data_IF_974381412113
#
_entry.id   IF_974381412113
#
_cell.length_a   1.000
_cell.length_b   1.000
_cell.length_c   1.000
_cell.angle_alpha   90.00
_cell.angle_beta   90.00
_cell.angle_gamma   90.00
#
_symmetry.space_group_name_H-M   'P 1'
#
loop_
_entity.id
_entity.type
_entity.pdbx_description
1 polymer ?
#
# COMPACT_ATOMS: atom_id res chain seq x y z
N UNK A 1 4.63 28.70 1.29
CA UNK A 1 4.50 29.97 1.31
C UNK A 1 4.48 31.14 0.51
N UNK A 2 4.19 32.09 0.30
CA UNK A 2 4.27 33.03 -0.35
C UNK A 2 5.26 32.84 -1.33
N UNK A 3 6.84 32.79 -0.80
CA UNK A 3 7.72 32.56 -1.99
C UNK A 3 7.42 31.24 -2.84
N UNK A 4 7.23 29.78 -2.55
CA UNK A 4 7.16 29.12 -3.44
C UNK A 4 5.84 29.13 -4.15
N UNK A 5 4.70 29.71 -4.02
CA UNK A 5 3.71 30.11 -4.93
C UNK A 5 4.89 30.88 -5.97
N UNK A 6 5.68 31.88 -5.59
CA UNK A 6 5.88 33.01 -6.73
C UNK A 6 6.73 31.91 -7.62
N UNK A 7 7.57 31.19 -6.74
CA UNK A 7 8.34 30.18 -7.37
C UNK A 7 7.79 29.42 -8.87
N UNK A 8 6.80 28.97 -8.40
CA UNK A 8 5.67 28.08 -9.17
C UNK A 8 5.30 28.69 -10.51
N UNK A 9 4.31 29.98 -9.51
CA UNK A 9 3.91 30.95 -10.83
C UNK A 9 4.42 31.45 -11.98
N UNK A 10 6.16 31.71 -11.79
CA UNK A 10 7.56 31.57 -12.47
C UNK A 10 8.19 30.89 -13.40
N UNK A 11 7.61 29.29 -12.77
CA UNK A 11 7.70 28.35 -13.66
C UNK A 11 9.51 27.71 -13.53
N UNK A 12 9.98 28.64 -12.32
CA UNK A 12 11.32 28.12 -11.31
C UNK A 12 11.40 27.17 -10.82
N UNK A 13 10.19 26.34 -10.24
CA UNK A 13 9.88 25.53 -9.87
C UNK A 13 8.39 24.85 -10.54
N UNK A 14 8.53 23.53 -10.97
CA UNK A 14 7.10 23.00 -12.17
C UNK A 14 6.91 21.70 -11.66
N UNK A 15 5.67 21.37 -11.99
CA UNK A 15 5.57 19.90 -11.82
C UNK A 15 5.48 18.91 -10.27
N UNK A 16 5.08 19.82 -9.46
CA UNK A 16 5.21 19.51 -8.24
C UNK A 16 4.21 18.55 -8.12
N UNK A 17 4.07 17.15 -7.25
CA UNK A 17 2.38 16.63 -6.62
C UNK A 17 1.99 17.07 -5.61
N UNK A 18 1.61 18.53 -5.79
CA UNK A 18 0.72 19.21 -5.24
C UNK A 18 -0.38 19.46 -5.61
N UNK A 19 -0.71 18.77 -6.46
CA UNK A 19 -2.16 18.60 -7.31
C UNK A 19 -2.60 16.88 -7.94
N UNK A 20 -1.55 16.37 -7.42
CA UNK A 20 -2.03 14.80 -7.62
C UNK A 20 -0.94 13.94 -6.64
N UNK A 21 -1.72 12.98 -6.52
CA UNK A 21 -0.75 11.48 -5.22
C UNK A 21 0.58 11.31 -6.30
N UNK A 22 1.35 11.36 -5.17
CA UNK A 22 2.78 11.66 -5.43
C UNK A 22 3.52 10.63 -6.46
N UNK A 23 3.15 8.97 -5.80
CA UNK A 23 3.22 7.90 -6.56
C UNK A 23 4.86 7.47 -5.83
N UNK A 24 5.47 6.92 -6.69
CA UNK A 24 7.03 6.53 -6.74
C UNK A 24 7.14 5.53 -5.49
N UNK A 25 5.80 5.38 -5.31
CA UNK A 25 5.72 3.99 -4.18
C UNK A 25 5.54 2.78 -4.61
N UNK A 26 6.45 1.50 -4.66
CA UNK A 26 6.19 -0.20 -5.18
C UNK A 26 5.92 -0.85 -4.13
N UNK A 27 4.42 -1.57 -3.89
CA UNK A 27 4.33 -2.34 -3.59
C UNK A 27 4.89 -3.82 -3.59
N UNK A 28 5.36 -4.77 -2.85
CA UNK A 28 6.15 -6.08 -2.84
C UNK A 28 4.93 -6.92 -3.09
N UNK A 29 3.98 -6.86 -3.94
CA UNK A 29 3.10 -7.90 -4.71
C UNK A 29 3.34 -9.19 -4.92
N UNK A 30 4.06 -9.71 -5.21
CA UNK A 30 4.78 -11.13 -4.88
C UNK A 30 4.43 -11.37 -3.25
N UNK A 31 4.28 -10.87 -2.50
CA UNK A 31 3.83 -11.28 -0.97
C UNK A 31 2.79 -11.73 -0.82
N UNK A 32 1.72 -11.41 -1.75
CA UNK A 32 0.34 -11.90 -1.89
C UNK A 32 0.21 -13.08 -1.80
N UNK A 33 0.74 -13.86 -3.13
CA UNK A 33 1.02 -14.65 -4.13
C UNK A 33 1.56 -15.78 -2.80
N UNK A 34 2.48 -15.41 -2.22
CA UNK A 34 3.54 -16.31 -1.44
C UNK A 34 2.57 -16.37 -0.15
N UNK A 35 2.46 -15.88 0.34
CA UNK A 35 1.97 -15.87 2.26
C UNK A 35 0.54 -15.38 2.27
N UNK A 36 -0.05 -15.35 1.34
CA UNK A 36 -1.72 -15.00 1.33
C UNK A 36 -2.15 -13.90 2.50
N UNK A 37 -2.97 -13.41 2.59
CA UNK A 37 -3.17 -12.08 2.76
C UNK A 37 -3.16 -12.44 4.57
N UNK A 38 -4.48 -13.62 5.01
CA UNK A 38 -4.60 -14.04 6.82
C UNK A 38 -2.70 -13.82 7.24
N UNK A 39 -1.93 -14.06 6.43
CA UNK A 39 -0.32 -14.49 7.09
C UNK A 39 0.18 -12.74 7.31
N UNK A 40 -0.21 -11.84 5.95
CA UNK A 40 0.27 -10.20 6.09
C UNK A 40 -0.68 -9.82 7.01
N UNK A 41 -1.63 -10.12 7.49
CA UNK A 41 -2.56 -8.99 8.31
C UNK A 41 -1.79 -9.71 9.83
N UNK A 42 -1.27 -10.72 10.00
CA UNK A 42 -1.23 -11.51 11.47
C UNK A 42 0.46 -10.53 11.68
N UNK A 43 0.97 -10.52 10.41
CA UNK A 43 2.73 -9.75 11.19
C UNK A 43 2.23 -8.37 10.72
N UNK A 44 1.50 -7.87 10.60
CA UNK A 44 0.79 -6.46 10.46
C UNK A 44 0.66 -6.43 12.00
N UNK A 45 -0.01 -7.26 13.13
CA UNK A 45 -0.64 -7.03 13.95
C UNK A 45 0.79 -6.66 15.07
N UNK A 46 1.51 -8.04 14.53
CA UNK A 46 2.31 -8.09 15.29
C UNK A 46 3.58 -6.70 15.21
N UNK A 47 3.43 -6.06 14.69
CA UNK A 47 4.25 -4.89 13.68
C UNK A 47 3.47 -3.87 14.71
N UNK A 48 2.38 -4.07 14.98
CA UNK A 48 1.40 -2.41 15.58
C UNK A 48 1.65 -2.99 16.65
N UNK A 49 1.67 -4.46 17.84
CA UNK A 49 1.90 -4.40 19.40
C UNK A 49 3.79 -4.69 19.52
N UNK A 50 4.12 -4.31 18.43
CA UNK A 50 5.87 -4.39 18.66
C UNK A 50 6.12 -2.43 18.78
N UNK A 51 5.44 -1.85 18.22
CA UNK A 51 5.57 -0.35 17.09
C UNK A 51 5.46 0.33 18.42
N UNK A 52 6.94 1.08 18.81
CA UNK A 52 7.49 2.08 20.08
C UNK A 52 8.00 1.00 20.84
N UNK A 53 8.70 1.54 22.03
CA UNK A 53 9.83 1.54 22.80
C UNK A 53 9.07 1.93 23.83
N UNK A 54 8.07 1.70 24.46
CA UNK A 54 6.49 2.41 25.53
C UNK A 54 6.75 3.74 25.41
N UNK A 55 7.60 4.85 25.13
CA UNK A 55 6.91 6.46 24.65
C UNK A 55 5.90 6.29 23.81
N UNK A 56 4.88 7.40 23.97
CA UNK A 56 4.10 7.94 23.11
C UNK A 56 3.81 9.27 22.47
N UNK A 57 5.60 9.19 21.47
CA UNK A 57 5.63 10.41 20.72
C UNK A 57 4.76 10.51 19.49
N UNK A 58 4.54 11.75 18.77
CA UNK A 58 3.63 11.79 17.45
C UNK A 58 4.21 11.06 16.90
N UNK A 59 5.58 10.69 16.55
CA UNK A 59 5.90 9.39 14.93
C UNK A 59 5.45 8.36 15.81
N UNK A 60 5.44 8.02 16.70
CA UNK A 60 5.13 6.31 17.11
C UNK A 60 3.89 6.60 16.76
N UNK A 61 2.72 7.33 17.27
CA UNK A 61 1.11 7.64 17.11
C UNK A 61 0.50 7.50 15.89
N UNK A 62 1.50 8.43 15.15
CA UNK A 62 1.31 8.43 13.48
C UNK A 62 1.63 7.00 12.65
N UNK A 63 2.74 6.42 13.06
CA UNK A 63 3.23 4.95 12.49
C UNK A 63 2.12 4.03 12.97
N UNK A 64 1.49 3.93 13.97
CA UNK A 64 0.67 2.81 14.87
C UNK A 64 -0.58 3.13 13.66
N UNK A 65 -1.19 4.56 13.63
CA UNK A 65 -1.96 4.57 12.72
C UNK A 65 -1.99 3.89 11.31
N UNK A 66 -0.80 4.17 10.58
CA UNK A 66 -0.38 4.24 9.19
C UNK A 66 -0.69 2.34 8.81
N UNK A 67 0.22 1.67 10.34
CA UNK A 67 -0.18 -0.17 10.84
C UNK A 67 -1.34 -0.15 10.51
N UNK A 68 -2.35 0.19 11.44
CA UNK A 68 -3.69 0.51 11.48
C UNK A 68 -4.86 0.38 10.27
N UNK A 69 -4.05 1.69 9.20
CA UNK A 69 -4.72 1.51 7.79
C UNK A 69 -4.19 0.25 6.95
N UNK A 70 -3.16 0.02 7.34
CA UNK A 70 -2.73 -1.17 6.61
C UNK A 70 -3.26 -2.40 6.21
N UNK A 71 -3.73 -2.63 7.69
CA UNK A 71 -4.57 -4.23 7.66
C UNK A 71 -5.87 -3.67 7.32
N UNK A 72 -6.65 -2.64 7.55
CA UNK A 72 -7.15 -2.36 6.83
C UNK A 72 -7.56 -2.71 5.53
N UNK A 73 -6.40 -1.89 4.95
CA UNK A 73 -6.53 -2.53 3.26
C UNK A 73 -5.93 -3.68 3.32
N UNK A 74 -5.21 -4.71 3.56
CA UNK A 74 -5.03 -5.72 3.68
C UNK A 74 -6.81 -6.44 3.15
N UNK A 75 -7.25 -6.37 4.46
CA UNK A 75 -8.70 -6.75 5.18
C UNK A 75 -9.70 -6.54 3.30
N UNK A 76 -9.43 -4.73 2.90
CA UNK A 76 -10.54 -4.32 1.66
C UNK A 76 -9.76 -5.58 0.22
N UNK A 77 -8.78 -5.50 0.38
CA UNK A 77 -8.47 -6.48 -0.60
C UNK A 77 -9.04 -8.16 -0.47
N UNK A 78 -9.14 -8.71 0.12
CA UNK A 78 -10.04 -10.04 0.09
C UNK A 78 -11.77 -9.25 -0.20
N UNK A 79 -12.00 -8.63 0.07
CA UNK A 79 -13.22 -8.24 -0.12
C UNK A 79 -12.94 -7.67 -2.20
N UNK A 80 -12.48 -7.31 -1.54
CA UNK A 80 -12.28 -7.06 -3.72
C UNK A 80 -11.99 -8.69 -4.44
N UNK A 81 -10.97 -9.45 -4.23
CA UNK A 81 -10.22 -10.31 -4.40
C UNK A 81 -12.23 -11.57 -4.96
N UNK A 82 -12.69 -11.40 -3.72
CA UNK A 82 -13.85 -12.30 -3.39
C UNK A 82 -15.27 -11.52 -4.79
N UNK A 83 -14.99 -10.41 -4.90
CA UNK A 83 -15.95 -9.99 -5.76
C UNK A 83 -15.86 -10.06 -7.42
N UNK A 84 -14.73 -10.65 -7.26
CA UNK A 84 -14.00 -11.65 -8.58
C UNK A 84 -14.26 -13.71 -8.63
N UNK A 85 -14.77 -13.69 -7.57
CA UNK A 85 -14.75 -15.15 -7.38
C UNK A 85 -13.35 -15.86 -6.85
N UNK A 86 -12.47 -15.33 -5.83
CA UNK A 86 -11.19 -15.30 -5.55
C UNK A 86 -11.14 -15.43 -3.75
N UNK A 87 -10.79 -16.45 -3.21
CA UNK A 87 -10.19 -16.07 -2.22
C UNK A 87 -8.97 -16.36 -1.56
N UNK A 88 -7.95 -15.10 -1.73
CA UNK A 88 -6.26 -15.13 -1.19
C UNK A 88 -6.22 -14.76 0.34
N UNK A 89 -7.28 -15.63 1.25
CA UNK A 89 -6.82 -15.35 2.17
C UNK A 89 -5.37 -16.30 2.59
N UNK A 90 -5.15 -17.03 1.61
CA UNK A 90 -3.96 -18.45 1.53
C UNK A 90 -2.80 -18.37 0.42
N UNK A 91 -2.03 -19.14 0.61
CA UNK A 91 -0.95 -18.88 -0.29
C UNK A 91 -1.06 -19.29 -1.43
N UNK A 92 -0.98 -18.46 -3.04
CA UNK A 92 -0.79 -19.57 -3.93
C UNK A 92 -0.55 -21.03 -4.39
N UNK A 93 -1.20 -22.02 -4.87
CA UNK A 93 -0.72 -23.16 -5.05
C UNK A 93 -0.56 -23.43 -5.91
N UNK A 94 -1.34 -22.97 -7.17
CA UNK A 94 -0.62 -23.03 -8.67
C UNK A 94 0.30 -22.19 -9.09
N UNK A 95 0.94 -21.97 -10.45
CA UNK A 95 0.95 -20.90 -11.33
C UNK A 95 0.03 -19.88 -11.41
N UNK A 96 -1.06 -20.25 -12.12
CA UNK A 96 -2.39 -19.64 -12.07
C UNK A 96 -2.47 -18.43 -10.93
N UNK A 97 -2.99 -19.13 -9.75
CA UNK A 97 -2.81 -18.38 -8.61
C UNK A 97 -1.84 -17.41 -8.27
N UNK A 98 -0.66 -17.88 -8.33
CA UNK A 98 0.31 -16.87 -8.15
C UNK A 98 0.11 -15.85 -8.93
N UNK A 99 0.15 -15.77 -10.26
CA UNK A 99 0.14 -14.70 -11.08
C UNK A 99 -0.97 -13.98 -10.87
N UNK A 100 -2.47 -14.46 -10.45
CA UNK A 100 -3.40 -13.72 -10.15
C UNK A 100 -3.65 -13.19 -8.77
N UNK A 101 -2.68 -13.37 -7.83
CA UNK A 101 -2.66 -13.24 -6.60
C UNK A 101 -1.70 -11.81 -6.58
N UNK A 102 -0.59 -11.75 -6.87
CA UNK A 102 0.21 -10.70 -7.06
C UNK A 102 -0.40 -9.81 -8.30
N UNK A 103 -1.25 -10.18 -9.01
CA UNK A 103 -2.27 -8.85 -9.36
C UNK A 103 -3.30 -8.45 -9.23
N UNK A 104 -3.82 -9.38 -7.93
CA UNK A 104 -4.83 -8.33 -7.09
C UNK A 104 -4.11 -7.48 -6.25
N UNK A 105 -2.91 -7.80 -5.73
CA UNK A 105 -2.28 -6.79 -4.87
C UNK A 105 -1.97 -5.81 -5.58
N UNK A 106 -1.68 -5.97 -6.93
CA UNK A 106 -1.34 -4.82 -8.01
C UNK A 106 -2.73 -3.81 -8.06
N UNK A 107 -3.64 -4.36 -8.21
CA UNK A 107 -5.12 -4.16 -8.30
C UNK A 107 -5.92 -3.37 -7.27
N UNK A 108 -5.03 -3.71 -6.34
CA UNK A 108 -5.88 -2.84 -4.91
C UNK A 108 -5.06 -1.25 -5.10
N UNK A 109 -3.54 -1.51 -5.38
CA UNK A 109 -3.30 0.13 -5.40
C UNK A 109 -3.40 0.98 -6.34
N UNK A 110 -3.97 0.11 -7.43
CA UNK A 110 -4.44 1.08 -8.48
C UNK A 110 -5.98 1.73 -8.62
N UNK A 111 -6.07 0.74 -7.93
CA UNK A 111 -7.80 1.38 -7.50
C UNK A 111 -7.98 2.36 -6.29
N UNK A 112 -6.92 2.28 -5.43
CA UNK A 112 -6.90 3.40 -4.43
C UNK A 112 -5.96 4.62 -4.22
N UNK A 113 -5.28 4.69 -5.42
CA UNK A 113 -4.34 5.50 -5.85
C UNK A 113 -4.07 5.55 -7.01
N UNK A 114 -3.79 7.59 -7.45
CA UNK A 114 -4.07 7.98 -8.93
C UNK A 114 -2.75 8.48 -8.80
N UNK A 115 -1.61 7.85 -8.44
CA UNK A 115 -0.12 8.50 -8.72
C UNK A 115 0.97 8.31 -9.51
N UNK A 116 1.29 9.71 -10.31
CA UNK A 116 1.96 10.09 -11.29
C UNK A 116 2.67 8.62 -12.51
N UNK A 117 3.33 7.61 -10.77
CA UNK A 117 3.55 6.49 -11.38
C UNK A 117 3.54 5.53 -9.97
N UNK A 118 3.03 4.48 -11.05
CA UNK A 118 2.38 3.32 -10.34
C UNK A 118 3.22 2.25 -10.93
N UNK A 119 4.33 1.87 -10.38
CA UNK A 119 5.26 0.54 -11.38
C UNK A 119 4.49 -0.92 -10.49
N UNK A 120 4.48 -1.93 -11.41
CA UNK A 120 4.37 -3.07 -10.46
C UNK A 120 5.41 -3.73 -10.14
N UNK A 121 6.78 -3.46 -10.38
CA UNK A 121 8.14 -3.48 -9.39
C UNK A 121 8.35 -5.17 -10.20
N UNK A 122 9.71 -6.01 -9.53
CA UNK A 122 9.75 -6.54 -10.09
C UNK A 122 9.54 -7.89 -9.92
N UNK A 123 9.00 -8.91 -10.59
CA UNK A 123 8.48 -9.84 -10.54
C UNK A 123 8.73 -11.32 -10.82
#
# INVERSE_FOLDING_TARGET
>A
TSEIMKARHNKIITGLPDAYARGRLIGDFPRVALYGIDRLIEEKQKDLENCGDGEMTNDVIQMREEISDQIKALNDMKIMAESYGYDISKPATTAKEAIQWLYFGYLASIKQQNGAAMSIGRI
#
